data_IF_009789556472
#
_entry.id   IF_009789556472
#
_cell.length_a   1.000
_cell.length_b   1.000
_cell.length_c   1.000
_cell.angle_alpha   90.00
_cell.angle_beta   90.00
_cell.angle_gamma   90.00
#
_symmetry.space_group_name_H-M   'P 1'
#
loop_
_entity.id
_entity.type
_entity.pdbx_description
1 polymer ?
#
# COMPACT_ATOMS: atom_id res chain seq x y z
N UNK A 1 31.15 -77.81 9.04
CA UNK A 1 30.68 -77.03 10.10
C UNK A 1 30.78 -75.75 10.33
N UNK A 2 30.72 -74.80 10.00
CA UNK A 2 31.36 -73.24 10.17
C UNK A 2 30.55 -72.71 11.37
N UNK A 3 30.94 -71.96 11.94
CA UNK A 3 30.67 -71.29 13.23
C UNK A 3 30.07 -69.90 13.00
N UNK A 4 28.64 -69.46 12.69
CA UNK A 4 28.70 -68.04 12.23
C UNK A 4 28.73 -67.13 13.66
N UNK A 5 29.40 -66.04 13.47
CA UNK A 5 29.14 -64.66 14.31
C UNK A 5 28.43 -64.43 14.16
N UNK A 6 27.38 -62.96 15.50
CA UNK A 6 26.53 -62.60 15.24
C UNK A 6 26.74 -61.19 15.00
N UNK A 7 26.61 -60.51 13.85
CA UNK A 7 26.61 -59.37 13.55
C UNK A 7 25.78 -58.27 14.72
N UNK A 8 26.32 -57.08 15.91
CA UNK A 8 25.80 -56.53 16.32
C UNK A 8 25.12 -55.51 15.55
N UNK A 9 24.14 -54.97 15.34
CA UNK A 9 23.53 -54.00 14.40
C UNK A 9 23.34 -52.78 15.66
N UNK A 10 23.90 -52.53 15.98
CA UNK A 10 23.79 -50.98 16.38
C UNK A 10 23.30 -49.72 15.94
N UNK A 11 21.81 -49.07 16.48
CA UNK A 11 20.81 -48.34 15.87
C UNK A 11 21.29 -47.39 16.73
N UNK A 12 21.50 -46.37 15.92
CA UNK A 12 21.89 -44.83 16.36
C UNK A 12 20.28 -44.49 16.20
N UNK A 13 19.69 -44.46 17.57
CA UNK A 13 19.10 -43.26 17.83
C UNK A 13 19.03 -42.00 17.56
N UNK A 14 19.10 -41.47 16.45
CA UNK A 14 18.72 -39.83 15.90
C UNK A 14 17.36 -38.69 16.26
N UNK A 15 17.67 -38.81 17.86
CA UNK A 15 17.01 -37.83 18.22
C UNK A 15 17.08 -36.57 17.72
N UNK A 16 16.05 -36.71 16.67
CA UNK A 16 15.92 -35.12 15.84
C UNK A 16 15.27 -34.61 16.65
N UNK A 17 15.78 -33.47 17.37
CA UNK A 17 15.45 -31.80 18.21
C UNK A 17 14.48 -31.11 16.88
N UNK A 18 13.48 -30.73 17.67
CA UNK A 18 12.63 -29.89 16.78
C UNK A 18 13.60 -28.82 16.49
N UNK A 19 14.17 -28.22 15.37
CA UNK A 19 15.07 -27.36 14.43
C UNK A 19 13.59 -26.01 15.05
N UNK A 20 13.47 -25.59 15.91
CA UNK A 20 12.98 -24.14 16.02
C UNK A 20 13.82 -23.45 15.43
N UNK A 21 13.78 -22.95 14.59
CA UNK A 21 14.60 -21.51 13.78
C UNK A 21 13.70 -20.30 14.87
N UNK A 22 14.30 -20.24 15.51
CA UNK A 22 14.01 -18.82 15.71
C UNK A 22 14.03 -17.84 14.83
N UNK A 23 13.26 -17.58 14.04
CA UNK A 23 13.53 -16.55 13.14
C UNK A 23 13.32 -15.06 13.82
N UNK A 24 14.67 -14.76 14.45
CA UNK A 24 15.14 -13.63 15.41
C UNK A 24 14.61 -12.32 14.19
N UNK A 25 12.83 -12.45 14.23
CA UNK A 25 12.39 -11.34 13.46
C UNK A 25 12.81 -9.90 14.44
N UNK A 26 13.29 -9.00 13.80
CA UNK A 26 13.93 -7.80 13.85
C UNK A 26 12.79 -6.97 13.30
N UNK A 27 11.39 -7.05 14.53
CA UNK A 27 10.27 -6.55 14.43
C UNK A 27 10.74 -4.56 14.60
N UNK A 28 10.26 -3.84 13.19
CA UNK A 28 10.62 -2.92 13.01
C UNK A 28 9.89 -1.82 14.28
N UNK A 29 10.91 -1.20 14.75
CA UNK A 29 10.47 -0.20 15.69
C UNK A 29 10.21 0.75 15.05
N UNK A 30 9.02 1.61 15.42
CA UNK A 30 8.89 3.11 14.82
C UNK A 30 9.81 4.16 15.44
N UNK A 31 10.99 4.49 14.87
CA UNK A 31 11.96 4.84 15.52
C UNK A 31 11.86 6.82 15.45
N UNK A 32 10.77 6.85 14.57
CA UNK A 32 9.96 8.61 14.36
C UNK A 32 8.55 8.83 14.96
N UNK A 33 8.59 9.96 15.36
CA UNK A 33 7.20 10.47 15.34
C UNK A 33 5.98 10.35 14.44
N UNK A 34 5.17 9.35 14.62
CA UNK A 34 3.87 9.09 13.96
C UNK A 34 3.33 10.78 13.64
N UNK A 35 3.13 10.90 12.06
CA UNK A 35 1.75 12.09 12.50
C UNK A 35 0.40 11.38 12.19
N UNK A 36 0.35 10.35 10.73
CA UNK A 36 -0.97 9.68 11.54
C UNK A 36 -0.70 8.44 11.35
N UNK A 37 -1.64 7.33 11.95
CA UNK A 37 -1.31 6.38 12.05
C UNK A 37 -2.83 5.71 11.64
N UNK A 38 -2.59 4.69 10.78
CA UNK A 38 -3.37 4.07 9.59
C UNK A 38 -3.57 3.02 9.63
N UNK A 39 -2.91 1.95 10.61
CA UNK A 39 -2.76 0.59 11.04
C UNK A 39 -4.18 0.12 11.57
N UNK A 40 -4.90 -1.00 11.31
CA UNK A 40 -5.72 -1.41 11.69
C UNK A 40 -5.58 -2.24 12.82
N UNK A 41 -6.29 -2.04 14.04
CA UNK A 41 -6.07 -3.09 14.95
C UNK A 41 -7.24 -4.37 14.48
N UNK A 42 -6.03 -5.52 15.23
CA UNK A 42 -7.20 -6.94 15.18
C UNK A 42 -8.18 -7.08 16.02
N UNK A 43 -8.61 -5.71 16.62
CA UNK A 43 -9.83 -6.01 16.87
C UNK A 43 -10.85 -5.30 16.07
N UNK A 44 -10.74 -4.78 15.00
CA UNK A 44 -11.81 -3.98 13.97
C UNK A 44 -12.26 -4.68 13.60
N UNK A 45 -13.55 -3.78 13.53
CA UNK A 45 -14.70 -4.31 12.25
C UNK A 45 -15.00 -3.37 11.12
N UNK A 46 -15.82 -4.23 10.08
CA UNK A 46 -15.40 -3.74 8.91
C UNK A 46 -16.19 -2.15 8.99
N UNK A 47 -17.26 -2.71 9.94
CA UNK A 47 -18.54 -1.09 10.45
C UNK A 47 -17.86 0.34 11.18
N UNK A 48 -16.58 -0.28 11.47
CA UNK A 48 -15.73 0.64 12.64
C UNK A 48 -15.05 1.85 11.20
N UNK A 49 -15.10 1.61 10.20
CA UNK A 49 -14.81 2.25 9.06
C UNK A 49 -15.49 3.07 8.53
N UNK A 50 -16.83 2.98 8.63
CA UNK A 50 -18.47 3.77 8.34
C UNK A 50 -18.61 4.87 9.24
N UNK A 51 -18.07 4.88 10.09
CA UNK A 51 -17.88 6.63 11.17
C UNK A 51 -17.02 7.31 11.33
N UNK A 52 -16.43 8.24 11.73
CA UNK A 52 -15.76 9.20 12.19
C UNK A 52 -15.06 8.38 13.53
N UNK A 53 -14.13 7.58 13.54
CA UNK A 53 -13.35 7.43 14.81
C UNK A 53 -14.29 6.20 15.59
N UNK A 54 -14.89 5.33 14.24
CA UNK A 54 -15.56 4.14 14.55
C UNK A 54 -14.44 3.51 15.69
N UNK A 55 -14.92 2.51 16.04
CA UNK A 55 -14.51 0.85 17.31
C UNK A 55 -13.31 1.86 18.43
N UNK A 56 -13.85 3.53 18.31
CA UNK A 56 -12.60 4.18 18.99
C UNK A 56 -11.01 4.55 18.27
N UNK A 57 -11.27 3.94 16.82
CA UNK A 57 -9.57 3.80 16.62
C UNK A 57 -9.67 4.53 15.07
N UNK A 58 -10.57 4.22 14.34
CA UNK A 58 -10.74 4.54 12.81
C UNK A 58 -10.15 6.11 13.05
N UNK A 59 -9.03 5.93 11.80
CA UNK A 59 -8.52 7.08 11.08
C UNK A 59 -8.59 7.72 10.40
N UNK A 60 -9.50 6.97 9.25
CA UNK A 60 -10.24 7.76 7.82
C UNK A 60 -11.19 8.06 7.82
N UNK A 61 -11.37 8.96 6.49
CA UNK A 61 -12.76 9.44 6.36
C UNK A 61 -13.72 8.19 6.19
N UNK A 62 -15.04 8.41 6.95
CA UNK A 62 -16.40 7.73 6.60
C UNK A 62 -17.10 7.92 4.81
N UNK A 63 -16.66 8.62 4.46
CA UNK A 63 -18.00 9.52 3.45
C UNK A 63 -17.19 9.74 2.31
N UNK A 64 -15.90 10.18 2.05
CA UNK A 64 -15.23 10.78 0.76
C UNK A 64 -14.24 9.31 0.15
N UNK A 65 -14.48 9.41 -1.50
CA UNK A 65 -13.85 9.06 -1.89
C UNK A 65 -13.84 7.28 -2.45
N UNK A 66 -14.97 7.70 -2.45
CA UNK A 66 -15.80 5.91 -2.79
C UNK A 66 -16.97 6.37 -3.56
N UNK A 67 -17.61 5.11 -3.88
CA UNK A 67 -18.48 4.89 -5.41
C UNK A 67 -19.89 5.98 -4.38
N UNK A 68 -21.07 6.37 -5.06
CA UNK A 68 -22.02 7.08 -4.03
C UNK A 68 -23.15 5.83 -3.63
N UNK A 69 -22.94 6.04 -2.91
CA UNK A 69 -23.64 5.24 -1.29
C UNK A 69 -23.29 4.10 -0.95
N UNK A 70 -21.78 3.85 -1.13
CA UNK A 70 -21.61 2.23 -0.79
C UNK A 70 -20.58 2.83 0.95
N UNK A 71 -21.29 2.17 1.47
CA UNK A 71 -20.21 1.96 2.53
C UNK A 71 -19.06 2.08 2.65
N UNK A 72 -18.04 1.84 3.57
CA UNK A 72 -16.99 1.44 3.84
C UNK A 72 -16.59 0.08 3.85
N UNK A 73 -17.75 -0.53 4.92
CA UNK A 73 -17.97 -2.08 5.16
C UNK A 73 -18.57 -2.67 3.80
N UNK A 74 -18.83 -2.23 2.87
CA UNK A 74 -19.20 -2.45 1.65
C UNK A 74 -17.78 -2.88 0.43
N UNK A 75 -16.77 -2.22 0.97
CA UNK A 75 -15.83 -2.02 -0.21
C UNK A 75 -14.65 -2.70 0.82
N UNK A 76 -13.95 -2.41 1.87
CA UNK A 76 -13.07 -3.45 2.55
C UNK A 76 -13.30 -4.38 3.24
N UNK A 77 -12.22 -5.77 3.05
CA UNK A 77 -11.91 -6.60 3.67
C UNK A 77 -10.94 -6.29 4.59
N UNK A 78 -11.17 -7.85 5.76
CA UNK A 78 -10.07 -7.31 6.60
C UNK A 78 -9.77 -8.81 6.67
N UNK A 79 -8.74 -9.08 5.43
CA UNK A 79 -8.07 -10.53 4.92
C UNK A 79 -6.83 -11.06 6.03
N UNK A 80 -6.50 -12.62 6.43
CA UNK A 80 -6.24 -12.93 6.94
C UNK A 80 -5.06 -13.79 6.47
N UNK A 81 -3.75 -12.93 5.88
CA UNK A 81 -2.63 -13.82 5.29
C UNK A 81 -1.49 -14.54 6.04
N UNK A 82 -1.11 -15.33 5.61
CA UNK A 82 -0.42 -16.59 6.44
C UNK A 82 0.98 -15.90 6.83
N UNK A 83 1.25 -14.40 6.61
CA UNK A 83 2.12 -13.61 7.03
C UNK A 83 1.68 -12.27 7.18
N UNK A 84 2.06 -10.97 8.74
CA UNK A 84 1.97 -9.85 8.40
C UNK A 84 2.74 -9.43 8.09
N UNK A 85 2.58 -7.70 7.25
CA UNK A 85 3.93 -7.63 7.14
C UNK A 85 4.64 -6.99 8.01
N UNK A 86 5.44 -6.30 7.67
CA UNK A 86 6.94 -6.07 8.08
C UNK A 86 6.74 -4.79 9.61
N UNK A 87 5.73 -3.91 9.09
CA UNK A 87 4.87 -2.84 9.91
C UNK A 87 4.03 -3.03 10.52
N UNK A 88 2.90 -4.16 10.28
CA UNK A 88 1.76 -4.80 11.06
C UNK A 88 2.31 -5.33 12.14
N UNK A 89 3.52 -6.74 11.84
CA UNK A 89 4.00 -7.46 12.86
C UNK A 89 4.60 -6.98 14.39
N UNK A 90 4.87 -5.75 13.86
CA UNK A 90 5.60 -4.48 14.97
C UNK A 90 4.33 -4.32 16.05
N UNK A 91 3.72 -3.90 15.57
CA UNK A 91 2.86 -2.92 15.31
C UNK A 91 1.30 -3.75 16.43
N UNK A 92 1.06 -5.18 15.87
CA UNK A 92 0.21 -5.67 16.48
C UNK A 92 -0.98 -5.67 15.74
N UNK A 93 -0.89 -4.98 14.04
CA UNK A 93 -1.91 -4.63 13.44
C UNK A 93 -2.77 -5.65 12.70
N UNK A 94 -3.54 -5.72 11.43
CA UNK A 94 -3.90 -6.50 10.80
C UNK A 94 -3.94 -5.60 9.46
N UNK A 95 -4.22 -6.30 8.43
CA UNK A 95 -4.08 -5.47 6.67
C UNK A 95 -5.49 -5.20 6.55
N UNK A 96 -5.96 -4.64 5.34
CA UNK A 96 -6.97 -4.32 5.27
C UNK A 96 -6.53 -4.48 3.65
N UNK A 97 -8.10 -5.06 3.20
CA UNK A 97 -7.76 -4.76 1.17
C UNK A 97 -8.73 -3.97 0.95
N UNK A 98 -8.49 -2.89 -0.06
CA UNK A 98 -9.05 -2.20 -1.18
C UNK A 98 -10.01 -2.79 -2.15
N UNK A 99 -11.47 -3.00 -2.06
CA UNK A 99 -11.78 -3.42 -3.50
C UNK A 99 -12.55 -2.27 -4.15
N UNK A 100 -12.58 -2.77 -5.46
CA UNK A 100 -13.37 -1.92 -6.27
C UNK A 100 -14.63 -2.91 -7.15
N UNK A 101 -15.32 -2.55 -7.64
CA UNK A 101 -16.69 -3.36 -8.40
C UNK A 101 -16.93 -2.46 -9.43
N UNK A 102 -17.79 -3.01 -9.98
CA UNK A 102 -19.20 -1.78 -10.77
C UNK A 102 -19.60 -0.41 -10.33
N UNK A 103 -19.90 -0.99 -9.17
CA UNK A 103 -20.46 -0.12 -8.22
C UNK A 103 -19.50 1.07 -7.29
N UNK A 104 -17.87 1.13 -7.83
CA UNK A 104 -17.05 1.89 -7.77
C UNK A 104 -16.93 3.18 -7.97
N UNK A 105 -18.39 3.93 -8.55
CA UNK A 105 -18.17 4.99 -9.23
C UNK A 105 -18.46 6.43 -8.25
N UNK A 106 -17.48 7.21 -8.10
CA UNK A 106 -17.30 8.12 -7.15
C UNK A 106 -18.01 9.85 -8.35
N UNK A 107 -18.58 9.76 -7.22
CA UNK A 107 -19.41 11.34 -7.80
C UNK A 107 -20.02 11.13 -9.44
N UNK A 108 -19.70 11.48 -10.40
CA UNK A 108 -19.92 11.11 -12.04
C UNK A 108 -18.47 10.67 -12.91
N UNK A 109 -17.82 10.27 -12.12
CA UNK A 109 -16.69 9.72 -13.00
C UNK A 109 -16.98 8.63 -13.66
N UNK A 110 -17.28 8.18 -14.47
CA UNK A 110 -17.70 7.19 -14.93
C UNK A 110 -16.99 6.42 -15.64
N UNK A 111 -15.62 7.13 -15.79
CA UNK A 111 -14.56 5.99 -16.37
C UNK A 111 -14.22 5.84 -15.36
N UNK A 112 -13.76 6.08 -14.26
CA UNK A 112 -12.97 5.15 -13.23
C UNK A 112 -14.11 4.12 -12.11
N UNK A 113 -12.88 3.43 -11.56
CA UNK A 113 -13.54 2.83 -10.78
C UNK A 113 -12.74 3.11 -9.19
N UNK A 114 -13.17 3.94 -8.27
CA UNK A 114 -12.43 4.49 -6.99
C UNK A 114 -12.45 4.54 -5.47
N UNK A 115 -11.89 3.78 -4.95
CA UNK A 115 -12.07 3.63 -3.35
C UNK A 115 -10.41 3.93 -2.81
N UNK A 116 -10.90 5.37 -2.20
CA UNK A 116 -9.50 5.93 -1.64
C UNK A 116 -9.37 5.97 0.01
N UNK A 117 -8.82 5.44 0.70
CA UNK A 117 -8.61 5.97 1.94
C UNK A 117 -8.36 7.44 2.56
N UNK A 118 -8.32 8.41 2.73
CA UNK A 118 -8.28 9.40 3.64
C UNK A 118 -7.84 9.14 4.66
N UNK A 119 -7.21 9.83 5.43
CA UNK A 119 -6.80 10.07 6.71
C UNK A 119 -7.89 11.60 6.90
N UNK A 120 -8.59 11.36 8.30
CA UNK A 120 -9.30 12.13 8.83
C UNK A 120 -8.61 13.74 9.09
N UNK A 121 -7.71 13.94 9.32
CA UNK A 121 -6.66 14.73 10.41
C UNK A 121 -6.13 15.50 9.11
N UNK A 122 -5.83 14.31 7.65
CA UNK A 122 -4.82 14.89 6.89
C UNK A 122 -5.82 15.84 5.94
N UNK A 123 -6.01 17.23 6.39
CA UNK A 123 -7.25 18.68 5.71
C UNK A 123 -5.92 18.98 4.47
N UNK A 124 -7.25 19.35 3.70
CA UNK A 124 -6.26 19.67 2.36
C UNK A 124 -5.04 21.05 2.14
N UNK A 125 -5.77 21.70 3.54
CA UNK A 125 -4.82 22.82 4.08
C UNK A 125 -4.37 22.58 5.82
N UNK A 126 -3.17 23.18 5.88
CA UNK A 126 -2.65 22.74 7.38
C UNK A 126 -2.39 21.46 7.81
N UNK A 127 -2.50 20.47 6.67
CA UNK A 127 -2.34 19.21 6.71
C UNK A 127 -0.51 18.98 7.56
N UNK A 128 -0.49 18.56 8.95
CA UNK A 128 0.85 18.10 9.36
C UNK A 128 1.70 17.00 8.14
N UNK A 129 1.14 16.58 8.04
CA UNK A 129 0.96 15.44 6.44
C UNK A 129 1.72 16.14 5.13
N UNK A 130 1.60 17.63 4.98
CA UNK A 130 2.18 17.93 3.76
C UNK A 130 3.22 19.62 4.27
N UNK A 131 3.77 19.28 5.02
CA UNK A 131 4.91 20.12 5.54
C UNK A 131 6.05 20.02 5.89
N UNK A 132 6.95 20.46 5.89
CA UNK A 132 8.21 20.14 6.29
C UNK A 132 9.39 18.61 5.84
N UNK A 133 8.99 18.28 6.14
CA UNK A 133 9.63 16.36 5.34
C UNK A 133 9.43 15.13 6.21
N UNK A 134 8.13 14.61 5.54
CA UNK A 134 7.47 13.15 5.93
C UNK A 134 8.00 12.03 4.84
N UNK A 135 7.52 11.10 5.66
CA UNK A 135 7.48 9.75 5.25
C UNK A 135 6.79 9.20 5.11
N UNK A 136 5.36 8.96 4.07
CA UNK A 136 4.28 7.74 3.80
C UNK A 136 5.25 6.27 4.16
N UNK A 137 4.40 5.45 4.72
CA UNK A 137 4.64 4.03 4.72
C UNK A 137 3.57 3.91 4.01
N UNK A 138 3.60 2.41 3.66
CA UNK A 138 2.56 1.20 3.60
C UNK A 138 3.15 0.30 3.10
N UNK A 139 2.77 -0.94 3.11
CA UNK A 139 3.00 -2.50 2.34
C UNK A 139 1.55 -3.03 1.38
N UNK A 140 2.11 -3.76 0.67
CA UNK A 140 1.03 -3.87 -0.45
C UNK A 140 1.18 -5.94 -0.31
N UNK A 141 0.16 -6.62 -1.04
CA UNK A 141 -0.30 -8.03 -0.91
C UNK A 141 -1.14 -7.80 -2.05
N UNK A 142 -0.69 -9.09 -3.32
CA UNK A 142 -1.68 -9.17 -4.08
C UNK A 142 -2.80 -9.60 -3.84
N UNK A 143 -3.90 -10.13 -4.08
CA UNK A 143 -4.85 -10.87 -3.81
C UNK A 143 -5.48 -11.56 -4.94
N UNK A 144 -5.24 -13.13 -4.88
CA UNK A 144 -5.35 -14.26 -5.76
C UNK A 144 -6.92 -14.16 -6.34
N UNK A 145 -7.73 -14.25 -5.34
CA UNK A 145 -9.22 -13.56 -5.46
C UNK A 145 -9.95 -13.04 -6.19
N UNK A 146 -9.18 -11.81 -6.27
CA UNK A 146 -9.62 -10.34 -6.74
C UNK A 146 -8.16 -9.85 -7.79
N UNK A 147 -7.58 -10.53 -8.68
CA UNK A 147 -6.16 -9.47 -9.08
C UNK A 147 -6.51 -8.33 -10.00
N UNK A 148 -5.75 -7.49 -9.76
CA UNK A 148 -5.71 -6.23 -10.54
C UNK A 148 -5.26 -6.77 -12.05
N UNK A 149 -6.52 -5.95 -13.14
CA UNK A 149 -5.90 -6.04 -14.73
C UNK A 149 -5.16 -5.16 -14.92
N UNK A 150 -4.13 -5.63 -15.21
CA UNK A 150 -2.78 -4.82 -15.22
C UNK A 150 -3.17 -4.49 -16.61
N UNK A 151 -3.86 -4.86 -17.75
CA UNK A 151 -3.94 -3.94 -18.92
C UNK A 151 -4.65 -2.96 -18.60
N UNK A 152 -4.88 -2.07 -17.43
CA UNK A 152 -5.66 -0.82 -17.27
C UNK A 152 -4.18 -0.33 -16.39
N UNK A 153 -4.54 1.00 -15.78
CA UNK A 153 -3.84 2.12 -15.40
C UNK A 153 -4.37 1.65 -13.70
N UNK A 154 -3.74 2.11 -13.09
CA UNK A 154 -3.97 2.16 -12.01
C UNK A 154 -3.72 2.91 -10.71
N UNK A 155 -3.76 4.33 -9.76
CA UNK A 155 -3.68 4.79 -8.62
C UNK A 155 -3.88 4.24 -7.87
N UNK A 156 -2.82 3.51 -7.05
CA UNK A 156 -2.79 3.18 -5.50
C UNK A 156 -2.65 3.79 -4.80
N UNK A 157 -1.62 4.77 -4.73
CA UNK A 157 -1.36 5.56 -3.42
C UNK A 157 -0.96 7.19 -4.03
N UNK A 158 -1.63 8.15 -3.90
CA UNK A 158 -1.19 8.80 -4.43
C UNK A 158 -1.45 10.45 -3.21
N UNK A 159 -0.78 11.00 -3.47
CA UNK A 159 -1.26 12.73 -2.77
C UNK A 159 -1.47 13.88 -3.51
N UNK A 160 -2.53 14.24 -3.64
CA UNK A 160 -3.58 15.13 -4.32
C UNK A 160 -3.15 16.15 -3.71
N UNK A 161 -3.04 17.34 -4.80
CA UNK A 161 -3.24 18.56 -4.23
C UNK A 161 -4.24 19.49 -3.54
N UNK A 162 -4.15 20.62 -2.87
CA UNK A 162 -5.22 20.74 -2.12
C UNK A 162 -6.12 21.69 -2.55
N UNK A 163 -5.54 21.84 -4.10
CA UNK A 163 -6.79 22.78 -5.55
C UNK A 163 -7.51 21.48 -6.10
N UNK A 164 -7.09 20.20 -5.87
CA UNK A 164 -7.39 19.16 -6.61
C UNK A 164 -6.75 19.80 -8.25
N UNK A 165 -5.51 19.90 -8.45
CA UNK A 165 -5.12 20.27 -10.25
C UNK A 165 -4.14 18.85 -10.62
N UNK A 166 -3.82 18.78 -9.83
CA UNK A 166 -2.20 17.55 -9.71
C UNK A 166 -1.97 16.85 -8.45
N UNK A 167 -1.24 15.62 -8.52
CA UNK A 167 -0.75 14.89 -7.55
C UNK A 167 0.36 15.27 -7.57
N UNK A 168 1.25 15.11 -6.41
CA UNK A 168 2.54 15.56 -5.97
C UNK A 168 3.48 14.69 -6.36
N UNK A 169 2.58 12.82 -6.16
CA UNK A 169 3.24 12.28 -6.93
C UNK A 169 1.87 10.91 -6.83
N UNK A 170 2.82 9.94 -8.04
CA UNK A 170 1.56 8.90 -8.40
C UNK A 170 2.17 7.63 -8.04
N UNK A 171 1.88 6.55 -7.23
CA UNK A 171 2.45 5.35 -7.10
C UNK A 171 1.38 4.36 -8.16
N UNK A 172 1.79 4.09 -8.77
CA UNK A 172 0.80 3.34 -9.70
C UNK A 172 1.58 1.98 -10.01
N UNK A 173 0.18 1.10 -11.17
CA UNK A 173 0.63 -0.08 -11.42
C UNK A 173 0.04 -0.33 -12.91
N UNK A 174 -0.12 -1.27 -13.71
CA UNK A 174 -0.64 -1.63 -14.88
C UNK A 174 0.05 -0.82 -16.07
N UNK A 175 -1.07 -0.82 -17.03
CA UNK A 175 -0.56 -0.64 -18.74
C UNK A 175 -0.69 1.31 -18.68
N UNK A 176 0.19 2.15 -18.21
CA UNK A 176 0.31 3.79 -17.79
C UNK A 176 -0.61 4.09 -19.61
N UNK A 177 -1.11 5.23 -19.29
CA UNK A 177 -2.06 5.52 -20.27
C UNK A 177 -1.06 6.95 -20.95
N UNK A 178 -0.28 6.57 -22.29
CA UNK A 178 0.49 7.66 -23.15
C UNK A 178 2.06 7.29 -22.33
N UNK A 179 2.24 6.21 -21.41
CA UNK A 179 3.59 5.34 -21.39
C UNK A 179 2.78 3.88 -21.35
N UNK A 180 3.02 3.24 -22.64
CA UNK A 180 2.75 1.80 -22.65
C UNK A 180 3.91 1.24 -22.84
N UNK A 181 5.11 1.86 -23.18
CA UNK A 181 6.46 1.08 -23.53
C UNK A 181 6.92 0.89 -21.77
N UNK A 182 6.35 1.45 -20.40
CA UNK A 182 6.98 0.87 -19.33
C UNK A 182 6.14 -0.31 -19.19
N UNK A 183 6.66 -1.58 -18.12
CA UNK A 183 6.08 -2.78 -18.08
C UNK A 183 4.90 -2.71 -17.26
N UNK A 184 4.05 -3.36 -17.35
CA UNK A 184 2.94 -3.24 -16.76
C UNK A 184 2.66 -3.76 -15.66
N UNK A 185 3.56 -4.96 -15.35
CA UNK A 185 3.50 -5.57 -14.49
C UNK A 185 4.87 -5.57 -13.00
N UNK A 186 4.59 -3.96 -13.02
CA UNK A 186 5.41 -3.19 -11.76
C UNK A 186 4.33 -2.21 -11.55
N UNK A 187 4.66 -2.21 -10.08
CA UNK A 187 4.43 -0.83 -9.43
C UNK A 187 5.43 0.28 -9.69
N UNK A 188 5.08 1.60 -9.88
CA UNK A 188 6.04 2.96 -10.40
C UNK A 188 5.64 3.89 -9.53
N UNK A 189 6.93 5.06 -9.31
CA UNK A 189 6.18 5.88 -8.66
C UNK A 189 6.61 7.30 -9.60
N UNK A 190 6.05 7.65 -10.17
CA UNK A 190 5.71 9.26 -10.61
C UNK A 190 5.58 10.46 -10.01
N UNK A 191 6.52 11.39 -10.48
CA UNK A 191 6.93 12.69 -10.12
C UNK A 191 5.34 13.28 -10.84
N UNK A 192 4.80 14.74 -9.98
CA UNK A 192 3.95 15.48 -10.59
C UNK A 192 3.43 15.26 -11.87
N UNK A 193 4.37 15.56 -12.84
CA UNK A 193 4.28 15.89 -14.07
C UNK A 193 4.14 13.82 -14.94
N UNK A 194 4.07 13.04 -13.99
CA UNK A 194 3.60 11.31 -14.50
C UNK A 194 4.74 10.75 -15.05
N UNK A 195 6.27 12.00 -14.88
CA UNK A 195 7.66 11.57 -14.75
C UNK A 195 7.93 10.02 -13.95
N UNK A 196 8.60 9.03 -14.65
CA UNK A 196 8.65 8.09 -13.70
C UNK A 196 10.13 8.21 -12.55
N UNK A 197 9.86 7.86 -11.53
CA UNK A 197 11.29 8.19 -10.15
C UNK A 197 11.86 7.02 -10.35
N UNK A 198 10.90 5.86 -9.98
CA UNK A 198 11.51 5.03 -10.17
C UNK A 198 10.13 3.50 -10.10
N UNK A 199 10.93 1.83 -10.40
CA UNK A 199 9.77 1.15 -10.22
C UNK A 199 10.37 0.02 -10.14
N UNK A 200 9.22 -1.26 -9.26
CA UNK A 200 9.89 -2.50 -9.16
C UNK A 200 8.37 -3.76 -9.68
N UNK A 201 9.42 -4.96 -10.12
CA UNK A 201 7.94 -5.75 -10.44
C UNK A 201 7.04 -5.95 -8.95
N UNK A 202 6.01 -6.12 -9.60
CA UNK A 202 4.65 -7.11 -8.53
C UNK A 202 5.10 -8.24 -8.30
N UNK A 203 5.28 -8.76 -6.97
CA UNK A 203 5.16 -10.24 -6.58
C UNK A 203 4.25 -10.10 -6.18
N UNK A 204 3.55 -11.34 -6.70
CA UNK A 204 2.14 -12.23 -6.13
C UNK A 204 2.18 -12.96 -4.90
N UNK A 205 2.96 -13.19 -4.21
CA UNK A 205 2.97 -13.45 -2.73
C UNK A 205 4.11 -13.49 -2.02
N UNK A 206 4.19 -11.82 -2.15
CA UNK A 206 5.25 -11.30 -1.19
C UNK A 206 5.22 -9.93 -0.64
N UNK A 207 4.46 -9.71 0.40
CA UNK A 207 4.78 -8.32 0.73
C UNK A 207 6.14 -8.02 0.09
N UNK A 208 5.42 -6.72 -0.40
CA UNK A 208 6.30 -5.52 -0.77
C UNK A 208 6.07 -4.33 0.14
N UNK A 209 7.28 -3.55 0.54
CA UNK A 209 7.21 -2.46 1.86
C UNK A 209 7.44 -1.44 0.83
N UNK A 210 6.83 -0.11 1.12
CA UNK A 210 7.30 0.64 0.52
C UNK A 210 7.03 2.02 1.41
N UNK A 211 8.22 3.26 1.49
CA UNK A 211 8.14 4.72 2.22
C UNK A 211 8.46 5.55 1.01
N UNK A 212 7.45 6.73 0.79
CA UNK A 212 7.91 7.77 0.28
C UNK A 212 8.17 9.03 1.16
N UNK A 213 9.22 9.53 0.88
CA UNK A 213 9.82 10.91 1.43
C UNK A 213 9.62 11.84 0.27
N UNK A 214 8.48 12.78 1.74
CA UNK A 214 8.40 14.41 0.64
C UNK A 214 9.21 15.18 1.70
N UNK A 215 10.05 16.10 1.08
CA UNK A 215 10.45 17.17 1.55
C UNK A 215 9.74 18.63 0.84
N UNK A 216 9.32 19.11 1.71
CA UNK A 216 8.48 20.18 1.43
C UNK A 216 9.07 21.21 1.38
N UNK A 217 10.30 21.39 2.62
CA UNK A 217 11.32 22.80 1.86
C UNK A 217 12.28 22.84 1.13
N UNK A 218 12.60 21.29 0.19
CA UNK A 218 13.62 21.74 -0.61
C UNK A 218 12.76 21.19 -2.13
N UNK A 219 11.40 20.76 -1.89
CA UNK A 219 11.12 20.12 -3.26
C UNK A 219 11.56 18.72 -3.96
N UNK A 220 11.53 18.36 -3.12
CA UNK A 220 12.51 16.69 -3.39
C UNK A 220 11.24 15.06 -2.59
N UNK A 221 11.40 14.27 -3.52
CA UNK A 221 10.88 13.11 -3.41
C UNK A 221 12.18 12.34 -3.08
N UNK A 222 12.05 11.12 -2.28
CA UNK A 222 12.89 9.69 -2.39
C UNK A 222 11.96 8.59 -1.92
N UNK A 223 12.15 7.83 -2.75
CA UNK A 223 11.87 6.25 -2.86
C UNK A 223 12.76 5.46 -1.81
N UNK A 224 11.63 4.61 -0.95
CA UNK A 224 12.34 3.38 -0.59
C UNK A 224 11.52 1.89 -0.98
N UNK A 225 12.44 1.25 -0.50
CA UNK A 225 11.82 -0.11 -0.72
C UNK A 225 12.28 -1.68 -0.28
N UNK A 226 11.52 -2.44 0.25
CA UNK A 226 11.94 -3.86 0.72
C UNK A 226 10.52 -4.69 0.47
N UNK A 227 11.33 -5.93 0.64
CA UNK A 227 10.14 -7.23 0.37
C UNK A 227 10.29 -8.31 1.21
N UNK A 228 9.35 -9.25 1.39
CA UNK A 228 8.89 -9.81 2.85
C UNK A 228 9.03 -9.07 4.38
N UNK A 229 9.90 -9.42 4.98
CA UNK A 229 10.25 -8.92 6.41
C UNK A 229 11.49 -8.20 6.22
N UNK A 230 11.84 -7.91 5.06
CA UNK A 230 13.59 -7.49 5.20
C UNK A 230 13.68 -5.73 5.54
N UNK A 231 14.21 -5.31 5.71
CA UNK A 231 14.17 -3.50 6.29
C UNK A 231 13.98 -3.03 4.59
N UNK A 232 13.44 -1.89 4.81
CA UNK A 232 13.72 -0.99 4.13
C UNK A 232 14.81 -0.03 3.38
N UNK A 233 15.29 0.47 2.26
CA UNK A 233 16.38 0.63 2.27
C UNK A 233 15.90 1.57 0.79
N UNK A 234 16.61 2.70 0.80
CA UNK A 234 16.43 3.85 -0.08
C UNK A 234 16.37 3.07 -1.34
N UNK A 235 15.51 3.07 -2.57
CA UNK A 235 16.05 2.70 -3.59
C UNK A 235 16.41 4.31 -5.13
N UNK A 236 16.16 5.36 -4.52
CA UNK A 236 16.45 6.30 -4.87
C UNK A 236 17.55 7.61 -4.26
N UNK A 237 18.11 8.12 -4.35
CA UNK A 237 18.42 9.56 -3.86
C UNK A 237 17.34 10.02 -3.85
N UNK A 238 17.08 11.16 -2.60
CA UNK A 238 16.55 12.48 -3.34
C UNK A 238 16.63 12.67 -4.94
N UNK A 239 15.44 13.48 -5.54
CA UNK A 239 15.61 14.01 -6.82
C UNK A 239 13.98 14.95 -6.97
N UNK A 240 14.45 15.96 -7.55
CA UNK A 240 13.49 17.32 -7.45
C UNK A 240 12.68 16.61 -7.70
N UNK A 241 11.21 17.61 -7.56
CA UNK A 241 9.60 17.54 -7.35
C UNK A 241 9.45 18.31 -6.63
N UNK A 242 8.19 18.72 -7.12
CA UNK A 242 7.18 20.20 -6.89
C UNK A 242 6.47 19.51 -6.24
N UNK A 243 6.55 19.93 -4.94
CA UNK A 243 5.54 19.45 -3.39
C UNK A 243 4.59 20.56 -3.39
N UNK A 244 4.76 21.70 -4.03
CA UNK A 244 3.71 22.90 -4.00
C UNK A 244 2.20 22.70 -3.90
N UNK A 245 1.46 23.16 -3.55
CA UNK A 245 -0.04 23.21 -3.17
C UNK A 245 -0.36 22.27 -2.09
N UNK A 246 0.25 21.52 -0.95
CA UNK A 246 -0.08 20.87 0.24
C UNK A 246 -1.25 19.96 -0.29
N UNK A 247 -2.24 19.50 0.59
CA UNK A 247 -3.11 18.24 -0.41
C UNK A 247 -3.26 17.16 1.02
N UNK A 248 -3.72 16.01 0.38
CA UNK A 248 -3.62 14.75 1.27
C UNK A 248 -3.26 13.78 0.52
N UNK A 249 -3.08 12.63 1.43
CA UNK A 249 -2.71 11.44 1.12
C UNK A 249 -4.27 10.49 0.73
N UNK A 250 -3.82 9.90 0.14
CA UNK A 250 -5.09 8.70 -0.86
C UNK A 250 -4.27 7.56 -0.72
N UNK A 251 -5.07 6.62 -0.46
CA UNK A 251 -4.69 4.87 -0.25
C UNK A 251 -5.42 3.96 -0.58
N UNK A 252 -5.29 3.33 -1.58
CA UNK A 252 -6.83 2.19 -2.32
C UNK A 252 -6.55 2.20 -3.91
N UNK A 253 -7.41 2.33 -4.51
CA UNK A 253 -7.26 1.62 -6.23
C UNK A 253 -8.40 2.83 -6.56
N UNK A 254 -7.53 3.29 -7.91
CA UNK A 254 -8.29 4.08 -8.76
C UNK A 254 -8.06 3.57 -10.16
N UNK A 255 -9.29 2.65 -10.56
CA UNK A 255 -8.85 2.41 -11.64
C UNK A 255 -8.83 2.95 -13.25
N UNK A 256 -8.02 3.26 -14.01
CA UNK A 256 -8.74 4.20 -15.29
C UNK A 256 -9.28 3.18 -16.48
N UNK A 257 -10.31 3.75 -16.91
CA UNK A 257 -10.35 3.02 -18.25
C UNK A 257 -9.91 3.21 -19.28
N UNK A 258 -9.92 1.82 -20.51
CA UNK A 258 -8.87 2.17 -21.71
C UNK A 258 -10.13 2.75 -23.14
N UNK A 259 -9.41 2.52 -24.26
CA UNK A 259 -9.96 3.35 -25.29
C UNK A 259 -10.83 4.56 -25.69
N UNK A 260 -10.04 5.71 -24.25
CA UNK A 260 -11.02 6.83 -24.66
C UNK A 260 -9.97 7.74 -24.34
N UNK A 261 -10.25 9.06 -24.77
CA UNK A 261 -9.68 10.42 -24.35
C UNK A 261 -10.30 11.14 -23.71
N UNK A 262 -11.36 10.70 -23.03
CA UNK A 262 -12.25 10.83 -21.94
C UNK A 262 -11.81 10.40 -20.59
N UNK A 263 -10.81 9.99 -20.36
CA UNK A 263 -10.77 9.03 -19.40
C UNK A 263 -11.27 9.39 -18.09
N UNK A 264 -11.66 10.40 -17.95
CA UNK A 264 -12.83 10.84 -16.36
C UNK A 264 -14.31 10.16 -16.42
N UNK A 265 -14.76 10.50 -17.71
CA UNK A 265 -16.11 10.15 -18.06
C UNK A 265 -16.52 8.78 -18.69
N UNK A 266 -16.16 8.00 -19.49
CA UNK A 266 -15.56 7.01 -20.25
C UNK A 266 -15.11 6.39 -20.45
N UNK A 267 -14.96 5.27 -21.35
CA UNK A 267 -13.97 4.40 -22.21
C UNK A 267 -14.84 2.88 -21.58
N UNK A 268 -13.43 2.07 -21.75
CA UNK A 268 -13.86 0.40 -21.21
C UNK A 268 -13.45 -0.22 -19.99
N UNK A 269 -14.35 -0.86 -19.52
CA UNK A 269 -13.92 -1.25 -17.93
C UNK A 269 -14.80 -2.85 -18.49
N UNK A 270 -14.20 -3.93 -18.03
CA UNK A 270 -14.92 -4.93 -17.92
C UNK A 270 -15.86 -4.89 -16.85
N UNK A 271 -16.97 -5.80 -17.53
CA UNK A 271 -18.23 -6.08 -16.63
C UNK A 271 -18.29 -7.09 -15.40
N UNK A 272 -18.63 -6.82 -14.25
CA UNK A 272 -18.67 -7.82 -12.78
C UNK A 272 -17.02 -7.49 -12.45
N UNK A 273 -16.86 -6.39 -12.54
CA UNK A 273 -15.50 -6.54 -11.70
C UNK A 273 -15.41 -6.71 -10.13
N UNK A 274 -14.21 -7.03 -9.81
CA UNK A 274 -14.31 -7.45 -8.13
C UNK A 274 -12.70 -7.52 -8.92
N UNK A 275 -11.85 -6.67 -8.35
CA UNK A 275 -10.50 -6.43 -8.05
C UNK A 275 -9.71 -5.68 -7.04
N UNK A 276 -9.23 -6.10 -6.31
CA UNK A 276 -8.94 -5.74 -4.70
C UNK A 276 -7.27 -5.98 -4.92
N UNK A 277 -6.63 -5.29 -4.11
CA UNK A 277 -5.20 -4.89 -3.12
C UNK A 277 -5.12 -4.68 -1.72
N UNK A 278 -4.30 -5.83 -0.93
CA UNK A 278 -4.28 -5.19 -0.14
C UNK A 278 -2.88 -4.80 0.54
N UNK A 279 -3.29 -3.56 1.56
CA UNK A 279 -2.37 -2.84 2.20
C UNK A 279 -1.95 -3.15 3.76
N UNK A 280 -1.18 -2.32 4.00
CA UNK A 280 -1.12 -2.78 5.81
C UNK A 280 0.36 -1.94 6.14
N UNK A 281 0.37 -1.56 6.61
CA UNK A 281 1.67 -0.70 7.16
C UNK A 281 1.57 0.55 7.07
N UNK A 282 0.25 1.02 7.07
CA UNK A 282 -0.61 2.29 6.64
C UNK A 282 -0.17 3.66 7.76
N UNK A 283 1.15 4.32 7.85
CA UNK A 283 1.43 5.33 8.65
C UNK A 283 2.22 6.47 7.90
N UNK A 284 2.07 7.78 8.35
CA UNK A 284 2.88 8.84 7.82
C UNK A 284 4.14 9.37 9.28
N UNK A 285 4.96 9.55 8.71
CA UNK A 285 6.12 9.99 10.41
C UNK A 285 6.86 10.93 9.79
N UNK A 286 7.06 11.88 11.04
CA UNK A 286 8.01 12.83 10.84
C UNK A 286 9.13 12.58 10.79
N UNK A 287 9.90 13.06 9.82
CA UNK A 287 11.20 12.73 9.08
C UNK A 287 12.05 13.84 9.20
N UNK A 288 11.67 14.95 9.41
CA UNK A 288 12.40 16.64 9.46
C UNK A 288 13.72 15.24 11.17
N UNK A 289 15.31 15.90 10.14
CA UNK A 289 16.19 15.22 10.86
C UNK A 289 16.63 13.59 10.23
N UNK A 290 16.56 13.65 9.17
CA UNK A 290 16.31 12.43 8.16
C UNK A 290 16.33 10.45 8.78
N UNK A 291 15.02 11.11 9.98
CA UNK A 291 14.44 10.18 10.52
C UNK A 291 13.80 9.26 9.73
N UNK A 292 13.57 7.91 9.49
CA UNK A 292 13.53 7.12 8.98
C UNK A 292 13.32 5.54 9.76
N UNK A 293 11.59 5.42 9.76
CA UNK A 293 11.36 4.02 10.34
C UNK A 293 11.98 3.11 8.81
N UNK A 294 12.03 1.59 9.67
CA UNK A 294 12.84 0.52 8.31
C UNK A 294 12.49 -0.67 8.05
#
# INVERSE_FOLDING_TARGET
MRRSAPLAVFTSLASATPYHRSNNYHQATNSCAIIFDGRVPSTASLTDFDTASGGGWNPFNPEYVKGNGLAWSDILLLPTPASPSRFDAAAGSVPVEVTISDASIFQKQNGFRRAGLQFNKDNNEDSPGSEGVVTLHFSVLQDKSRPLNLTHEYLNVWHEAADYSANQFNFEAGTLIGSENLPRDTYKLLDRNNKLIWSTPILADSWQNFAITLDFDKNTIQAWYSHGNTALRPVTRPVSNDNSGRGQYQIGILKKPTGTDDVVNSGYQENGLDEGLIYSGIFIENSSNQCISK
#
